data_IF_621849757833
#
_entry.id   IF_621849757833
#
_cell.length_a   1.000
_cell.length_b   1.000
_cell.length_c   1.000
_cell.angle_alpha   90.00
_cell.angle_beta   90.00
_cell.angle_gamma   90.00
#
_symmetry.space_group_name_H-M   'P 1'
#
loop_
_entity.id
_entity.type
_entity.pdbx_description
1 polymer ?
#
# COMPACT_ATOMS: atom_id res chain seq x y z
N UNK A 1 -14.84 -4.43 -13.58
CA UNK A 1 -13.21 -5.02 -13.06
C UNK A 1 -12.30 -4.07 -13.90
N UNK A 2 -10.65 -4.24 -14.06
CA UNK A 2 -10.26 -3.63 -15.03
C UNK A 2 -10.32 -2.12 -15.53
N UNK A 3 -10.32 -1.37 -14.66
CA UNK A 3 -10.30 0.25 -15.05
C UNK A 3 -9.75 0.93 -14.53
N UNK A 4 -8.61 0.25 -14.21
CA UNK A 4 -7.53 0.83 -13.34
C UNK A 4 -8.03 2.16 -11.94
N UNK A 5 -9.26 1.94 -11.89
CA UNK A 5 -9.93 3.00 -10.78
C UNK A 5 -10.68 2.58 -9.55
N UNK A 6 -9.96 0.79 -9.43
CA UNK A 6 -10.28 0.22 -7.98
C UNK A 6 -9.15 0.69 -6.68
N UNK A 7 -9.91 0.73 -5.66
CA UNK A 7 -9.10 0.99 -4.70
C UNK A 7 -7.87 0.07 -4.66
N UNK A 8 -6.61 -0.61 -4.34
CA UNK A 8 -5.20 -1.49 -3.96
C UNK A 8 -4.96 -1.59 -2.39
N UNK A 9 -5.37 -0.39 -1.97
CA UNK A 9 -5.21 -1.19 -0.60
C UNK A 9 -5.88 -1.88 0.45
N UNK A 10 -7.08 -2.11 0.08
CA UNK A 10 -7.43 -3.74 0.82
C UNK A 10 -6.79 -4.59 0.23
N UNK A 11 -6.28 -4.79 -0.57
CA UNK A 11 -5.47 -6.09 -1.53
C UNK A 11 -4.32 -5.64 -0.29
N UNK A 12 -3.44 -4.92 -0.62
CA UNK A 12 -1.88 -4.43 -0.09
C UNK A 12 -2.18 -5.11 1.82
N UNK A 13 -3.24 -4.09 1.85
CA UNK A 13 -3.41 -4.64 3.82
C UNK A 13 -3.49 -6.03 3.99
N UNK A 14 -4.04 -6.58 2.72
CA UNK A 14 -4.64 -8.34 2.84
C UNK A 14 -3.15 -8.97 2.64
N UNK A 15 -2.28 -8.39 1.77
CA UNK A 15 -0.79 -8.90 1.62
C UNK A 15 0.24 -8.65 3.23
N UNK A 16 -0.11 -7.82 3.96
CA UNK A 16 0.43 -6.98 4.91
C UNK A 16 0.06 -7.98 6.12
N UNK A 17 -0.98 -8.58 6.41
CA UNK A 17 -1.78 -9.42 6.83
C UNK A 17 -1.37 -11.23 6.84
N UNK A 18 -0.66 -11.33 5.61
CA UNK A 18 -0.20 -12.60 5.10
C UNK A 18 1.09 -12.50 5.74
N UNK A 19 1.89 -11.57 5.57
CA UNK A 19 3.03 -11.45 6.38
C UNK A 19 3.41 -11.68 7.54
N UNK A 20 2.58 -11.22 8.53
CA UNK A 20 2.49 -11.01 9.56
C UNK A 20 2.26 -12.14 10.24
N UNK A 21 0.93 -13.02 9.72
CA UNK A 21 0.85 -14.10 10.39
C UNK A 21 0.69 -15.67 10.10
N UNK A 22 1.14 -15.64 8.26
CA UNK A 22 1.39 -16.56 7.66
C UNK A 22 2.45 -16.51 7.31
N UNK A 23 3.30 -16.04 7.37
CA UNK A 23 4.77 -16.44 6.57
C UNK A 23 5.74 -15.62 8.04
N UNK A 24 5.29 -15.32 9.08
CA UNK A 24 6.25 -14.92 10.44
C UNK A 24 7.32 -13.41 9.93
N UNK A 25 6.86 -12.82 9.02
CA UNK A 25 7.78 -11.37 8.50
C UNK A 25 7.30 -10.36 9.10
N UNK A 26 6.72 -9.99 10.21
CA UNK A 26 6.17 -9.05 11.33
C UNK A 26 7.12 -7.40 10.13
N UNK A 27 8.18 -7.89 10.40
CA UNK A 27 8.99 -6.11 9.71
C UNK A 27 8.20 -5.77 8.15
N UNK A 28 7.99 -6.92 7.62
CA UNK A 28 7.78 -7.03 6.22
C UNK A 28 5.95 -6.44 6.12
N UNK A 29 5.38 -7.00 7.31
CA UNK A 29 4.34 -6.51 7.29
C UNK A 29 4.25 -4.55 7.50
N UNK A 30 5.05 -4.50 8.72
CA UNK A 30 4.97 -3.24 9.17
C UNK A 30 5.77 -1.77 7.91
N UNK A 31 6.59 -2.18 7.28
CA UNK A 31 7.09 -1.55 6.05
C UNK A 31 5.93 -1.21 5.01
N UNK A 32 5.02 -2.51 4.73
CA UNK A 32 3.78 -1.94 3.73
C UNK A 32 2.34 -1.51 4.94
N UNK A 33 2.50 -1.72 5.94
CA UNK A 33 1.32 -0.59 6.86
C UNK A 33 1.87 0.96 6.72
N UNK A 34 3.09 0.71 7.11
CA UNK A 34 4.01 2.33 6.80
C UNK A 34 3.61 3.00 5.68
N UNK A 35 4.02 2.16 4.48
CA UNK A 35 3.98 2.66 3.13
C UNK A 35 2.70 2.75 2.90
N UNK A 36 1.40 2.40 3.06
CA UNK A 36 -0.06 2.65 2.82
C UNK A 36 -0.62 3.71 3.77
N UNK A 37 0.05 3.49 4.77
CA UNK A 37 -0.07 5.07 5.55
C UNK A 37 0.56 6.38 5.42
N UNK A 38 1.91 6.27 4.42
CA UNK A 38 2.33 7.27 4.16
C UNK A 38 1.54 8.04 2.70
N UNK A 39 0.66 7.03 1.88
CA UNK A 39 0.11 6.71 0.75
C UNK A 39 -0.77 7.75 0.83
N UNK A 40 -1.91 7.19 2.02
CA UNK A 40 -2.95 8.15 2.48
C UNK A 40 -2.54 9.51 2.90
N UNK A 41 -1.78 9.56 3.63
CA UNK A 41 -1.70 10.96 3.85
C UNK A 41 -0.82 11.99 2.58
N UNK A 42 -0.36 11.61 2.26
CA UNK A 42 0.12 12.29 0.78
C UNK A 42 -1.44 12.02 -0.41
N UNK A 43 -2.14 12.00 0.22
CA UNK A 43 -3.34 11.72 -0.97
C UNK A 43 -3.85 11.04 -2.16
N UNK A 44 -2.87 9.95 -1.84
CA UNK A 44 -2.98 8.61 -3.40
C UNK A 44 -4.13 8.29 -3.49
N UNK A 45 -5.40 8.70 -3.24
CA UNK A 45 -6.72 8.33 -3.23
C UNK A 45 -7.13 7.69 -5.07
N UNK A 46 -7.51 6.62 -5.13
CA UNK A 46 -8.77 6.14 -5.91
C UNK A 46 -9.90 6.87 -6.03
N UNK A 47 -10.65 7.02 -7.27
CA UNK A 47 -11.97 7.46 -7.68
C UNK A 47 -13.35 6.99 -6.46
N UNK A 48 -12.88 5.97 -6.22
CA UNK A 48 -14.00 5.09 -5.22
C UNK A 48 -13.46 5.36 -3.46
N UNK A 49 -12.21 5.96 -3.39
CA UNK A 49 -12.07 7.26 -1.89
C UNK A 49 -12.05 8.21 -1.99
N UNK A 50 -12.97 9.11 -3.26
CA UNK A 50 -13.22 10.41 -3.37
C UNK A 50 -11.59 11.25 -3.86
N UNK A 51 -10.51 10.32 -4.75
CA UNK A 51 -9.67 10.89 -5.07
C UNK A 51 -9.53 10.88 -6.83
N UNK A 52 -8.52 10.79 -7.43
CA UNK A 52 -8.10 11.24 -8.87
C UNK A 52 -7.08 10.11 -9.13
N UNK A 53 -6.59 9.75 -8.50
CA UNK A 53 -5.22 8.34 -8.74
C UNK A 53 -6.03 7.07 -9.43
N UNK A 54 -5.33 6.66 -10.24
CA UNK A 54 -5.40 5.08 -10.54
C UNK A 54 -5.11 4.33 -9.25
N UNK A 55 -5.38 3.14 -9.47
CA UNK A 55 -5.23 1.98 -9.07
C UNK A 55 -3.64 1.60 -9.10
N UNK A 56 -3.02 1.55 -10.39
CA UNK A 56 -1.68 1.49 -10.60
C UNK A 56 -0.55 2.92 -10.01
N UNK A 57 -1.30 4.10 -9.79
CA UNK A 57 -0.73 4.86 -9.44
C UNK A 57 -0.81 5.02 -7.63
N UNK A 58 -1.30 4.60 -7.31
CA UNK A 58 -1.77 4.64 -6.05
C UNK A 58 -0.39 3.42 -5.56
N UNK A 59 -0.59 1.82 -6.22
CA UNK A 59 0.14 1.03 -5.49
C UNK A 59 1.46 1.57 -5.85
N UNK A 60 1.96 1.92 -7.13
CA UNK A 60 3.33 2.59 -7.17
C UNK A 60 3.52 3.51 -5.68
N UNK A 61 2.98 4.32 -5.37
CA UNK A 61 3.30 5.50 -4.48
C UNK A 61 3.34 4.73 -3.26
N UNK A 62 2.60 3.27 -3.02
CA UNK A 62 2.95 2.75 -1.87
C UNK A 62 4.33 1.79 -2.02
N UNK A 63 4.62 1.31 -2.97
CA UNK A 63 5.88 0.70 -3.06
C UNK A 63 7.41 1.27 -2.80
N UNK A 64 7.06 2.58 -3.57
CA UNK A 64 8.35 3.97 -3.24
C UNK A 64 8.51 4.09 -2.01
N UNK A 65 7.42 4.46 -0.76
CA UNK A 65 7.16 4.22 0.48
C UNK A 65 7.90 2.80 1.25
N UNK A 66 7.62 1.78 0.12
CA UNK A 66 7.88 0.47 1.25
C UNK A 66 9.42 0.40 1.39
N UNK A 67 10.32 0.40 0.18
CA UNK A 67 11.45 0.61 -0.39
C UNK A 67 12.37 1.93 0.42
N UNK A 68 12.27 2.88 0.82
CA UNK A 68 12.45 3.67 1.51
C UNK A 68 12.86 3.45 2.59
N UNK A 69 11.78 2.91 3.42
CA UNK A 69 11.97 2.20 4.99
C UNK A 69 12.51 1.17 5.02
N UNK A 70 13.23 0.54 3.76
CA UNK A 70 14.12 -1.05 4.09
C UNK A 70 15.71 -0.41 4.33
N UNK A 71 16.04 0.73 4.34
CA UNK A 71 17.50 0.97 5.04
C UNK A 71 17.08 2.22 6.01
N UNK A 72 16.06 1.98 6.82
CA UNK A 72 16.08 2.85 8.40
C UNK A 72 15.82 1.91 9.20
N UNK A 73 16.60 1.22 9.47
CA UNK A 73 16.87 -0.07 10.91
C UNK A 73 17.63 -0.97 10.53
#
# INVERSE_FOLDING_TARGET
AGQGKANPYAAILSAAMMFRHSLRRPDVAEAIEQGVSVALEAHFLTADLGGSKTTEQVAEAVGRWVGAGEGVA
#
